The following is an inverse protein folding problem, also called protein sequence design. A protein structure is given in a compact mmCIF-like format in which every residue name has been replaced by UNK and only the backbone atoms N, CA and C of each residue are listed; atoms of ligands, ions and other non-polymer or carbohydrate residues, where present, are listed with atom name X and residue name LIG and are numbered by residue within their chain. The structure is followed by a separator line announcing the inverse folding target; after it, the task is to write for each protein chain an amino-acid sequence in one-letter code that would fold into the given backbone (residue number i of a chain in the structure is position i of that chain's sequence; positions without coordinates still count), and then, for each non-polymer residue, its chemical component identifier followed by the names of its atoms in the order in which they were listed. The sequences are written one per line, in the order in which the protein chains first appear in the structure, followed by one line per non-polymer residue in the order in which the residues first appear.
data_IF_036208954564
#
_entry.id   IF_036208954564
#
_cell.length_a   1.000
_cell.length_b   1.000
_cell.length_c   1.000
_cell.angle_alpha   90.00
_cell.angle_beta   90.00
_cell.angle_gamma   90.00
#
_symmetry.space_group_name_H-M   'P 1'
#
loop_
_entity.id
_entity.type
_entity.pdbx_description
1 polymer ?
#
# COMPACT_ATOMS: atom_id res chain seq x y z
N UNK A 1 -43.17 -80.44 -19.60
CA UNK A 1 -42.82 -78.80 -20.05
C UNK A 1 -43.13 -77.75 -19.23
N UNK A 2 -41.88 -77.57 -19.34
CA UNK A 2 -41.04 -76.85 -17.77
C UNK A 2 -39.68 -75.80 -17.84
N UNK A 3 -39.39 -76.05 -18.81
CA UNK A 3 -37.67 -75.30 -19.20
C UNK A 3 -37.85 -74.38 -20.01
N UNK A 4 -38.95 -73.59 -20.49
CA UNK A 4 -38.93 -72.88 -20.98
C UNK A 4 -39.47 -71.41 -20.37
N UNK A 5 -39.92 -71.39 -19.41
CA UNK A 5 -40.66 -70.30 -19.02
C UNK A 5 -39.28 -68.96 -17.64
N UNK A 6 -38.28 -70.37 -17.25
CA UNK A 6 -37.84 -69.69 -16.32
C UNK A 6 -36.56 -68.55 -16.76
N UNK A 7 -36.33 -69.06 -18.51
CA UNK A 7 -35.33 -68.04 -18.85
C UNK A 7 -36.14 -66.79 -19.61
N UNK A 8 -37.37 -66.76 -19.78
CA UNK A 8 -38.25 -65.19 -19.26
C UNK A 8 -38.04 -64.56 -18.41
N UNK A 9 -38.16 -65.11 -17.16
CA UNK A 9 -38.65 -64.25 -16.28
C UNK A 9 -37.20 -63.68 -15.61
N UNK A 10 -35.94 -64.51 -15.93
CA UNK A 10 -34.76 -63.55 -15.35
C UNK A 10 -34.56 -62.77 -16.32
N UNK A 11 -34.72 -62.22 -17.76
CA UNK A 11 -34.06 -61.58 -18.62
C UNK A 11 -35.40 -60.61 -18.60
N UNK A 12 -36.32 -60.53 -17.60
CA UNK A 12 -36.99 -59.24 -17.61
C UNK A 12 -36.74 -58.92 -16.14
N UNK A 13 -35.83 -59.61 -15.73
CA UNK A 13 -35.43 -58.87 -13.95
C UNK A 13 -34.27 -58.32 -14.42
N UNK A 14 -33.41 -59.08 -15.20
CA UNK A 14 -32.10 -58.46 -15.66
C UNK A 14 -32.53 -57.27 -16.43
N UNK A 15 -32.80 -56.88 -17.39
CA UNK A 15 -33.90 -55.76 -18.05
C UNK A 15 -34.04 -54.62 -17.10
N UNK A 16 -34.78 -55.03 -16.51
CA UNK A 16 -35.08 -54.21 -15.40
C UNK A 16 -34.61 -53.49 -14.09
N UNK A 17 -33.42 -54.27 -13.99
CA UNK A 17 -32.06 -54.03 -12.83
C UNK A 17 -31.57 -52.58 -13.87
N UNK A 18 -31.17 -53.20 -15.27
CA UNK A 18 -30.16 -52.68 -16.18
C UNK A 18 -31.01 -51.19 -16.53
N UNK A 19 -31.98 -51.03 -16.45
CA UNK A 19 -33.18 -50.16 -17.30
C UNK A 19 -33.03 -49.06 -15.60
N UNK A 20 -33.46 -49.51 -14.66
CA UNK A 20 -33.24 -48.43 -13.43
C UNK A 20 -31.92 -47.87 -13.16
N UNK A 21 -30.34 -48.60 -13.30
CA UNK A 21 -29.52 -48.41 -13.24
C UNK A 21 -29.15 -47.33 -14.35
N UNK A 22 -29.80 -47.72 -15.79
CA UNK A 22 -29.22 -46.35 -16.96
C UNK A 22 -30.19 -45.26 -16.40
N UNK A 23 -31.45 -45.84 -15.98
CA UNK A 23 -32.32 -44.30 -15.63
C UNK A 23 -31.91 -43.35 -14.52
N UNK A 24 -30.93 -44.03 -13.21
CA UNK A 24 -30.48 -43.13 -12.19
C UNK A 24 -29.33 -42.48 -12.59
N UNK A 25 -28.79 -43.29 -13.36
CA UNK A 25 -27.21 -42.66 -13.99
C UNK A 25 -27.83 -41.55 -14.91
N UNK A 26 -28.29 -41.42 -16.12
CA UNK A 26 -28.90 -40.48 -16.70
C UNK A 26 -29.93 -39.35 -15.96
N UNK A 27 -30.24 -39.79 -14.84
CA UNK A 27 -31.07 -38.51 -13.91
C UNK A 27 -29.59 -37.86 -13.05
N UNK A 28 -28.91 -38.36 -12.49
CA UNK A 28 -27.49 -37.87 -12.28
C UNK A 28 -27.10 -36.98 -13.02
N UNK A 29 -26.54 -37.34 -14.42
CA UNK A 29 -25.92 -36.58 -15.32
C UNK A 29 -26.89 -35.31 -15.60
N UNK A 30 -27.74 -35.82 -15.94
CA UNK A 30 -29.13 -34.21 -16.15
C UNK A 30 -29.09 -33.43 -14.86
N UNK A 31 -28.94 -33.81 -13.83
CA UNK A 31 -28.88 -32.78 -12.90
C UNK A 31 -27.53 -32.20 -12.55
N UNK A 32 -26.56 -32.92 -13.04
CA UNK A 32 -25.22 -31.94 -12.92
C UNK A 32 -25.29 -30.96 -14.06
N UNK A 33 -25.44 -31.72 -15.35
CA UNK A 33 -25.84 -30.41 -16.53
C UNK A 33 -26.70 -29.51 -15.87
N UNK A 34 -27.45 -29.36 -15.27
CA UNK A 34 -28.69 -28.11 -15.03
C UNK A 34 -27.59 -27.86 -14.04
N UNK A 35 -27.48 -28.01 -12.69
CA UNK A 35 -26.70 -26.83 -11.94
C UNK A 35 -25.64 -26.22 -12.20
N UNK A 36 -24.41 -27.14 -13.32
CA UNK A 36 -23.65 -26.48 -14.12
C UNK A 36 -24.50 -25.27 -15.21
N UNK A 37 -25.29 -25.51 -15.78
CA UNK A 37 -25.91 -24.61 -16.32
C UNK A 37 -26.38 -23.53 -15.62
N UNK A 38 -26.91 -23.32 -14.58
CA UNK A 38 -27.47 -22.78 -13.49
C UNK A 38 -26.30 -21.89 -12.88
N UNK A 39 -24.77 -22.33 -12.48
CA UNK A 39 -23.50 -21.95 -12.09
C UNK A 39 -23.33 -21.24 -12.78
N UNK A 40 -23.21 -21.33 -14.19
CA UNK A 40 -22.91 -20.24 -15.91
C UNK A 40 -23.65 -19.05 -16.03
N UNK A 41 -24.79 -19.32 -15.48
CA UNK A 41 -25.96 -18.63 -16.32
C UNK A 41 -25.70 -17.46 -14.65
N UNK A 42 -25.77 -17.66 -13.68
CA UNK A 42 -25.47 -16.86 -12.51
C UNK A 42 -24.10 -16.43 -12.16
N UNK A 43 -23.07 -16.87 -13.22
CA UNK A 43 -21.78 -16.03 -13.14
C UNK A 43 -21.79 -15.27 -14.00
N UNK A 44 -22.94 -15.23 -15.56
CA UNK A 44 -23.05 -15.22 -16.50
C UNK A 44 -23.55 -13.41 -15.97
N UNK A 45 -24.27 -13.57 -15.10
CA UNK A 45 -25.47 -12.13 -14.86
C UNK A 45 -24.39 -11.56 -14.02
N UNK A 46 -23.53 -11.95 -12.80
CA UNK A 46 -22.67 -11.35 -11.99
C UNK A 46 -21.96 -10.65 -13.22
N UNK A 47 -21.31 -11.44 -13.78
CA UNK A 47 -20.20 -10.43 -14.83
C UNK A 47 -20.94 -8.87 -15.61
N UNK A 48 -22.12 -9.64 -16.41
CA UNK A 48 -23.06 -8.75 -16.88
C UNK A 48 -23.58 -7.43 -16.23
N UNK A 49 -23.65 -7.80 -14.61
CA UNK A 49 -23.65 -6.38 -13.79
C UNK A 49 -22.53 -6.03 -13.40
N UNK A 50 -21.71 -6.62 -13.19
CA UNK A 50 -20.17 -6.35 -12.80
C UNK A 50 -19.92 -5.10 -14.20
N UNK A 51 -20.03 -5.31 -15.31
CA UNK A 51 -20.05 -4.60 -16.35
C UNK A 51 -20.47 -3.25 -16.84
N UNK A 52 -21.87 -3.63 -16.20
CA UNK A 52 -22.92 -2.12 -16.25
C UNK A 52 -22.76 -1.40 -15.44
N UNK A 53 -22.53 -1.95 -13.96
CA UNK A 53 -21.78 -1.04 -12.79
C UNK A 53 -20.38 -0.59 -13.14
N UNK A 54 -19.51 -1.20 -14.05
CA UNK A 54 -18.24 -0.04 -14.41
C UNK A 54 -18.82 0.94 -15.24
N UNK A 55 -19.37 0.65 -16.17
CA UNK A 55 -20.22 1.53 -17.50
C UNK A 55 -20.73 2.71 -16.34
N UNK A 56 -21.43 2.38 -15.75
CA UNK A 56 -22.30 3.67 -15.35
C UNK A 56 -21.65 4.25 -14.27
N UNK A 57 -20.51 3.44 -13.00
CA UNK A 57 -19.13 4.42 -12.57
C UNK A 57 -18.71 5.49 -13.80
N UNK A 58 -17.88 4.61 -14.96
CA UNK A 58 -16.99 5.48 -15.91
C UNK A 58 -17.90 6.43 -15.96
N UNK A 59 -19.26 6.32 -16.65
CA UNK A 59 -19.81 7.29 -17.12
C UNK A 59 -20.21 8.55 -16.16
N UNK A 60 -20.16 8.43 -14.75
CA UNK A 60 -20.07 9.60 -13.34
C UNK A 60 -19.05 9.88 -12.97
N UNK A 61 -17.79 9.40 -13.86
CA UNK A 61 -16.50 10.04 -12.93
C UNK A 61 -16.39 10.97 -13.52
N UNK A 62 -16.03 12.11 -12.79
CA UNK A 62 -15.68 13.00 -13.16
C UNK A 62 -13.80 13.78 -13.52
N UNK A 63 -13.15 12.54 -12.38
CA UNK A 63 -11.00 12.31 -11.96
C UNK A 63 -11.11 11.04 -12.53
N UNK A 64 -10.24 11.10 -12.85
CA UNK A 64 -9.59 10.05 -13.02
C UNK A 64 -8.83 9.75 -11.81
N UNK A 65 -8.35 10.29 -11.08
CA UNK A 65 -7.59 10.19 -9.54
C UNK A 65 -7.99 11.38 -8.69
N UNK A 66 -8.71 10.68 -6.88
CA UNK A 66 -9.18 12.10 -6.03
C UNK A 66 -8.21 12.51 -5.16
N UNK A 67 -8.03 13.12 -4.65
CA UNK A 67 -7.00 13.04 -3.79
C UNK A 67 -7.57 13.22 -2.36
N UNK A 68 -7.22 12.55 -1.95
CA UNK A 68 -8.26 12.03 -0.21
C UNK A 68 -7.57 12.47 1.00
N UNK A 69 -6.08 12.54 0.87
CA UNK A 69 -6.01 13.07 2.01
C UNK A 69 -4.13 14.25 1.32
N UNK A 70 -3.74 14.95 1.81
CA UNK A 70 -2.52 15.50 2.09
C UNK A 70 -2.12 16.41 2.93
N UNK A 71 -0.99 15.71 3.11
CA UNK A 71 0.21 16.19 4.06
C UNK A 71 1.17 17.19 3.70
N UNK A 72 1.16 18.21 4.29
CA UNK A 72 2.47 19.23 4.13
C UNK A 72 3.00 19.70 5.78
N UNK A 73 4.27 19.56 5.43
CA UNK A 73 4.75 20.39 6.57
C UNK A 73 6.27 20.62 5.82
N UNK A 74 6.56 22.11 6.27
CA UNK A 74 8.00 23.01 5.61
C UNK A 74 8.35 23.70 7.26
N UNK A 75 9.76 23.49 7.52
CA UNK A 75 10.48 23.77 8.54
C UNK A 75 9.20 23.84 10.10
N UNK A 76 9.33 25.02 10.74
CA UNK A 76 8.24 24.68 11.55
C UNK A 76 6.27 25.44 11.31
N UNK A 77 6.29 25.12 9.78
CA UNK A 77 4.98 25.46 9.39
C UNK A 77 4.01 24.05 9.00
N UNK A 78 3.19 23.66 9.09
CA UNK A 78 2.27 22.44 8.72
C UNK A 78 0.98 23.17 8.54
N UNK A 79 0.28 22.05 7.22
CA UNK A 79 -0.61 22.36 6.83
C UNK A 79 -1.09 23.72 6.14
N UNK A 80 -2.59 24.41 6.70
CA UNK A 80 -2.98 25.71 6.45
C UNK A 80 -1.68 26.83 7.01
N UNK A 81 -1.22 26.80 7.72
CA UNK A 81 0.09 27.41 8.17
C UNK A 81 1.38 27.71 7.30
N UNK A 82 1.28 26.91 6.65
CA UNK A 82 2.13 27.35 5.11
C UNK A 82 1.35 28.12 4.26
N UNK A 83 0.25 27.78 4.14
CA UNK A 83 -0.65 28.95 2.98
C UNK A 83 -0.64 30.25 3.36
N UNK A 84 -1.12 30.10 5.14
CA UNK A 84 -1.34 31.44 5.68
C UNK A 84 -0.30 32.50 5.57
N UNK A 85 0.89 31.88 5.76
CA UNK A 85 2.54 32.64 5.33
C UNK A 85 2.32 33.22 3.93
N UNK A 86 2.03 32.16 3.07
CA UNK A 86 2.20 32.56 1.43
C UNK A 86 1.44 33.52 1.12
N UNK A 87 0.16 33.68 2.00
CA UNK A 87 -1.02 34.52 1.78
C UNK A 87 -0.53 35.80 2.37
N UNK A 88 0.25 35.69 3.73
CA UNK A 88 0.53 36.63 4.74
C UNK A 88 1.63 37.60 3.59
N UNK A 89 2.60 36.82 3.09
CA UNK A 89 3.78 37.62 1.98
C UNK A 89 3.33 38.35 0.92
N UNK A 90 2.32 37.54 0.20
CA UNK A 90 1.68 37.89 -0.98
C UNK A 90 3.04 38.54 -2.34
N UNK A 91 3.84 37.37 -2.18
CA UNK A 91 4.82 37.51 -3.13
C UNK A 91 5.73 36.56 -3.73
N UNK A 92 5.60 36.47 -4.71
CA UNK A 92 6.15 34.78 -5.14
C UNK A 92 7.69 34.67 -5.82
N UNK A 93 8.32 35.85 -5.42
CA UNK A 93 9.52 36.25 -5.20
C UNK A 93 10.56 35.90 -4.29
N UNK A 94 9.92 35.63 -2.97
CA UNK A 94 10.73 36.10 -1.64
C UNK A 94 10.15 34.93 -0.61
N UNK A 95 11.17 33.96 0.10
CA UNK A 95 11.11 33.36 0.59
C UNK A 95 9.75 33.47 1.96
N UNK A 96 9.06 32.73 2.31
CA UNK A 96 7.98 32.80 3.20
C UNK A 96 8.73 32.80 5.07
N UNK A 97 9.80 31.91 4.70
CA UNK A 97 10.87 31.89 6.08
C UNK A 97 11.64 33.33 6.54
N UNK A 98 12.40 33.83 7.60
CA UNK A 98 12.86 34.56 7.51
C UNK A 98 14.38 34.43 7.03
N UNK A 99 15.30 35.62 7.15
CA UNK A 99 16.30 35.07 6.42
C UNK A 99 17.93 35.12 8.03
N UNK A 100 17.33 35.42 8.91
CA UNK A 100 17.74 35.58 10.15
C UNK A 100 18.34 33.99 11.10
N UNK A 101 19.67 33.56 11.30
CA UNK A 101 19.87 32.51 11.91
C UNK A 101 18.71 32.20 13.65
N UNK A 102 18.82 33.55 14.33
CA UNK A 102 18.15 34.02 15.21
C UNK A 102 16.57 33.54 14.93
N UNK A 103 16.45 33.30 13.96
CA UNK A 103 14.29 32.64 14.05
C UNK A 103 14.71 31.56 14.08
N UNK A 104 15.05 30.57 13.68
CA UNK A 104 15.55 29.08 13.73
C UNK A 104 15.15 28.65 14.76
N UNK A 105 15.65 26.93 15.01
CA UNK A 105 16.07 26.28 16.18
C UNK A 105 17.34 26.61 16.94
N UNK A 106 17.41 26.82 17.90
CA UNK A 106 18.54 27.09 18.57
C UNK A 106 19.46 26.12 18.32
N UNK A 107 19.61 24.81 18.16
CA UNK A 107 20.67 23.41 17.79
C UNK A 107 20.26 22.38 17.11
N UNK A 108 20.63 21.43 16.44
CA UNK A 108 20.47 20.32 16.18
C UNK A 108 19.87 19.35 16.59
N UNK A 109 19.63 19.02 18.08
CA UNK A 109 18.83 18.67 18.19
C UNK A 109 16.94 19.36 18.62
N UNK A 110 17.02 20.46 18.36
CA UNK A 110 16.26 20.98 17.65
C UNK A 110 15.26 21.12 16.66
N UNK A 111 16.19 21.03 15.74
CA UNK A 111 16.16 20.63 13.83
C UNK A 111 15.76 19.35 13.99
N UNK A 112 16.32 18.37 14.39
CA UNK A 112 16.13 17.01 14.76
C UNK A 112 14.54 16.64 15.24
N UNK A 113 13.98 17.11 16.17
CA UNK A 113 12.51 16.94 16.68
C UNK A 113 11.79 17.57 15.88
N UNK A 114 12.44 18.86 14.57
CA UNK A 114 10.93 19.70 13.84
C UNK A 114 11.27 18.64 13.11
N UNK A 115 11.96 18.05 12.24
CA UNK A 115 12.52 16.48 11.42
C UNK A 115 11.09 15.49 12.00
N UNK A 116 11.07 15.21 12.83
CA UNK A 116 10.59 13.97 13.41
C UNK A 116 9.18 14.79 13.68
N UNK A 117 8.49 15.87 13.74
CA UNK A 117 7.46 16.36 14.19
C UNK A 117 7.00 16.30 12.43
N UNK A 118 7.29 17.25 11.76
CA UNK A 118 7.27 17.29 10.06
C UNK A 118 6.76 15.89 10.04
N UNK A 119 7.95 14.68 9.87
CA UNK A 119 7.27 13.42 9.44
C UNK A 119 5.71 12.65 10.11
N UNK A 120 5.81 13.42 11.39
CA UNK A 120 4.46 12.71 12.10
C UNK A 120 3.38 13.09 11.14
N UNK A 121 3.29 14.90 11.25
CA UNK A 121 2.47 15.56 10.64
C UNK A 121 1.77 15.90 9.01
N UNK A 122 3.35 15.47 8.39
CA UNK A 122 2.95 15.14 6.63
C UNK A 122 2.24 13.57 6.72
N UNK A 123 1.98 12.56 7.96
CA UNK A 123 2.02 11.00 7.36
C UNK A 123 0.46 11.65 8.05
N UNK A 124 -0.10 11.95 9.04
CA UNK A 124 -1.01 12.44 9.67
C UNK A 124 -2.27 12.78 8.93
N UNK A 125 -2.08 13.48 8.45
CA UNK A 125 -2.56 14.49 7.19
C UNK A 125 -2.86 13.94 6.01
N UNK A 126 -2.02 12.86 5.47
CA UNK A 126 -2.10 12.42 3.90
C UNK A 126 -3.12 10.63 4.40
N UNK A 127 -2.09 9.92 4.99
CA UNK A 127 -2.62 8.61 5.17
C UNK A 127 -3.41 8.62 6.36
N UNK A 128 -3.86 10.10 7.32
CA UNK A 128 -5.31 9.46 8.10
C UNK A 128 -6.22 8.89 7.13
N UNK A 129 -6.65 9.80 6.26
CA UNK A 129 -8.42 9.14 5.51
C UNK A 129 -7.82 7.77 4.80
N UNK A 130 -6.78 7.03 4.59
CA UNK A 130 -6.60 5.75 4.03
C UNK A 130 -7.96 4.63 4.78
N UNK A 131 -7.88 4.10 3.58
CA UNK A 131 -8.96 2.93 4.25
C UNK A 131 -7.81 2.01 5.74
N UNK A 132 -8.61 1.87 6.40
CA UNK A 132 -8.32 1.13 7.86
C UNK A 132 -7.77 -0.37 7.36
N UNK A 133 -6.83 -1.15 7.95
CA UNK A 133 -6.91 -2.54 7.39
C UNK A 133 -7.02 -2.99 5.91
N UNK A 134 -6.57 -2.31 5.29
CA UNK A 134 -6.08 -2.58 3.63
C UNK A 134 -4.76 -2.13 3.14
N UNK A 135 -4.13 -3.37 2.49
CA UNK A 135 -2.54 -2.94 2.49
C UNK A 135 -2.43 -1.57 1.46
N UNK A 136 -1.86 -0.58 1.31
CA UNK A 136 -1.97 0.48 1.20
C UNK A 136 -0.51 0.63 0.22
N UNK A 137 -0.26 0.31 -1.64
CA UNK A 137 0.46 0.49 -2.52
C UNK A 137 1.25 1.81 -1.55
N UNK A 138 2.57 2.04 -1.63
CA UNK A 138 3.26 3.46 -1.27
C UNK A 138 4.73 3.30 -1.78
N UNK A 139 4.40 4.70 -2.32
CA UNK A 139 5.44 5.35 -2.74
C UNK A 139 6.53 6.20 -1.93
N UNK A 140 7.70 5.97 -1.97
CA UNK A 140 8.15 7.01 -1.23
C UNK A 140 9.64 7.61 -1.77
N UNK A 141 10.19 8.94 -1.59
CA UNK A 141 10.73 9.98 -2.16
C UNK A 141 12.28 10.42 -1.13
N UNK A 142 13.31 10.10 -1.13
CA UNK A 142 14.12 10.68 -0.06
C UNK A 142 15.68 11.42 -0.52
N UNK A 143 16.18 11.79 -0.27
CA UNK A 143 17.61 12.38 -0.71
C UNK A 143 18.21 11.55 -1.07
N UNK A 144 19.61 11.71 -1.89
CA UNK A 144 20.66 10.39 -2.08
C UNK A 144 20.77 9.98 -0.57
N UNK A 145 21.05 8.74 -1.01
CA UNK A 145 21.59 7.92 0.44
C UNK A 145 23.38 7.54 0.15
N UNK A 146 23.71 6.85 1.35
CA UNK A 146 24.98 6.15 1.18
C UNK A 146 24.52 4.32 0.93
N UNK A 147 24.86 3.85 0.29
CA UNK A 147 24.74 2.72 -0.38
C UNK A 147 24.11 1.60 0.84
N UNK A 148 24.48 1.74 2.01
CA UNK A 148 24.30 0.42 3.03
C UNK A 148 22.77 1.18 3.70
N UNK A 149 22.30 2.45 3.54
CA UNK A 149 21.27 2.78 3.61
C UNK A 149 19.93 2.21 3.63
N UNK A 150 18.72 2.65 3.99
CA UNK A 150 17.68 2.02 3.37
C UNK A 150 17.22 2.88 2.74
N UNK A 151 17.05 4.37 2.87
CA UNK A 151 16.44 5.27 2.56
C UNK A 151 15.01 5.70 2.42
N UNK A 152 14.56 5.87 1.13
CA UNK A 152 13.51 6.26 1.05
C UNK A 152 12.18 5.42 1.50
N UNK A 153 12.81 3.88 1.71
CA UNK A 153 11.83 2.78 2.01
C UNK A 153 11.53 2.52 3.24
N UNK A 154 12.48 2.97 4.24
CA UNK A 154 12.41 3.06 5.78
C UNK A 154 11.61 4.19 6.31
N UNK A 155 11.36 5.42 4.80
CA UNK A 155 10.18 6.38 5.81
C UNK A 155 9.14 6.28 5.81
N UNK A 156 8.32 4.98 4.87
CA UNK A 156 6.99 4.33 4.84
C UNK A 156 6.62 4.03 6.48
N UNK A 157 7.57 2.73 6.66
CA UNK A 157 6.79 2.42 8.16
C UNK A 157 7.41 3.61 9.03
N UNK A 158 8.29 4.19 9.33
CA UNK A 158 8.89 5.19 10.07
C UNK A 158 8.06 6.17 10.42
N UNK A 159 7.49 6.72 8.47
CA UNK A 159 6.41 7.87 9.02
C UNK A 159 4.97 7.35 9.35
N UNK A 160 4.45 6.46 9.21
CA UNK A 160 3.19 5.51 9.58
C UNK A 160 3.24 5.36 11.19
N UNK A 161 4.31 4.84 11.56
CA UNK A 161 4.85 4.76 13.23
C UNK A 161 4.51 6.00 13.73
N UNK A 162 5.73 7.12 13.46
CA UNK A 162 5.23 8.37 13.66
C UNK A 162 3.87 9.09 14.16
N UNK A 163 3.22 8.69 12.99
CA UNK A 163 2.01 9.49 12.81
C UNK A 163 0.93 8.69 13.93
N UNK A 164 1.27 7.47 14.31
CA UNK A 164 0.60 6.73 14.92
C UNK A 164 -0.53 5.97 14.33
N UNK A 165 -0.57 5.78 12.93
CA UNK A 165 -1.38 5.18 12.33
C UNK A 165 -1.34 3.80 12.09
N UNK A 166 -1.56 2.83 13.17
CA UNK A 166 -1.78 1.64 14.01
C UNK A 166 -2.41 0.64 12.83
N UNK A 167 -3.45 1.12 12.78
CA UNK A 167 -4.24 0.16 11.59
C UNK A 167 -4.13 0.25 10.00
N UNK A 168 -3.20 1.52 9.46
CA UNK A 168 -3.08 1.68 8.23
C UNK A 168 -2.06 0.94 7.90
N UNK A 169 -2.04 -0.06 7.18
CA UNK A 169 -1.47 -1.10 6.20
C UNK A 169 -0.43 -0.57 5.26
N UNK A 170 0.52 -0.38 5.19
CA UNK A 170 1.39 -0.10 4.27
C UNK A 170 2.12 -0.99 3.20
N UNK A 171 2.63 -0.79 2.28
CA UNK A 171 3.40 -1.64 1.12
C UNK A 171 4.33 -1.01 0.56
N UNK A 172 5.63 -1.50 0.66
CA UNK A 172 6.65 -1.05 -0.32
C UNK A 172 6.19 -1.44 -1.94
N UNK A 173 5.93 -0.10 -2.54
CA UNK A 173 5.62 -0.29 -4.27
C UNK A 173 6.97 -0.02 -4.52
N UNK A 174 7.56 1.43 -4.55
CA UNK A 174 8.64 1.65 -4.88
C UNK A 174 9.30 2.62 -3.91
N UNK A 175 10.62 3.23 -4.00
CA UNK A 175 10.98 3.74 -3.09
C UNK A 175 12.39 4.27 -3.76
N UNK A 176 12.53 5.55 -4.10
CA UNK A 176 13.63 6.10 -4.44
C UNK A 176 14.71 7.63 -3.84
N UNK A 177 16.15 7.42 -3.67
CA UNK A 177 16.73 7.97 -3.15
C UNK A 177 17.13 9.55 -4.44
N UNK A 178 16.59 10.07 -4.49
CA UNK A 178 16.88 11.50 -5.94
C UNK A 178 16.65 12.77 -5.85
N UNK A 179 16.97 14.24 -6.12
CA UNK A 179 16.81 14.82 -6.22
C UNK A 179 15.02 15.21 -7.04
N UNK A 180 14.76 14.82 -7.71
CA UNK A 180 13.57 14.92 -8.49
C UNK A 180 12.20 14.02 -8.37
N UNK A 181 11.39 14.34 -8.26
CA UNK A 181 10.37 13.82 -7.68
C UNK A 181 9.11 13.43 -8.93
N UNK A 182 9.44 13.92 -10.37
CA UNK A 182 8.94 13.68 -11.33
C UNK A 182 8.52 12.22 -11.93
N UNK A 183 9.65 11.43 -11.91
CA UNK A 183 9.79 9.94 -12.79
C UNK A 183 8.98 9.40 -11.14
N UNK A 184 9.10 9.41 -10.11
CA UNK A 184 8.13 8.37 -8.77
C UNK A 184 6.67 8.55 -9.68
N UNK A 185 6.63 10.23 -9.42
CA UNK A 185 5.18 10.66 -10.06
C UNK A 185 4.34 9.63 -11.04
N UNK A 186 5.24 9.86 -11.93
CA UNK A 186 4.66 9.00 -13.33
C UNK A 186 4.71 7.53 -12.94
N UNK A 187 5.42 6.94 -12.25
CA UNK A 187 5.31 5.73 -11.62
C UNK A 187 3.98 5.37 -10.97
N UNK A 188 3.76 6.78 -9.40
CA UNK A 188 2.62 6.16 -9.29
C UNK A 188 1.14 6.88 -10.46
N UNK A 189 1.32 7.06 -11.75
CA UNK A 189 0.03 7.26 -12.74
C UNK A 189 0.26 5.95 -13.68
N UNK A 190 1.39 5.22 -13.90
CA UNK A 190 1.21 3.72 -14.87
C UNK A 190 1.39 2.96 -13.74
N UNK A 191 1.26 2.83 -12.57
CA UNK A 191 0.62 2.11 -11.09
C UNK A 191 -0.72 1.54 -11.50
N UNK A 192 -1.37 3.16 -11.41
CA UNK A 192 -3.00 2.99 -11.33
C UNK A 192 -3.58 2.49 -13.43
N UNK A 193 -2.68 3.10 -13.84
CA UNK A 193 -3.10 2.17 -15.25
C UNK A 193 -2.62 0.81 -15.40
N UNK A 194 -1.95 0.50 -15.15
CA UNK A 194 -1.55 -1.02 -14.84
C UNK A 194 -1.98 -1.72 -14.18
N UNK A 195 -2.87 -1.16 -13.02
CA UNK A 195 -3.54 -2.09 -11.94
C UNK A 195 -4.70 -1.03 -12.09
N UNK A 196 -5.74 -1.44 -12.77
CA UNK A 196 -6.81 -0.66 -12.82
C UNK A 196 -8.51 -1.04 -11.62
N UNK A 197 -7.74 -2.10 -10.54
CA UNK A 197 -8.74 -2.44 -9.68
C UNK A 197 -8.24 -1.78 -8.43
N UNK A 198 -6.79 -1.44 -7.84
CA UNK A 198 -6.07 -0.50 -7.26
C UNK A 198 -7.18 0.71 -6.49
N UNK A 199 -7.85 0.67 -5.52
CA UNK A 199 -8.74 1.34 -4.80
C UNK A 199 -7.36 2.97 -4.75
N UNK A 200 -6.46 2.86 -3.81
CA UNK A 200 -5.91 3.92 -3.76
C UNK A 200 -4.26 3.96 -2.76
N UNK A 201 -3.31 4.37 -3.36
CA UNK A 201 -2.44 4.74 -3.29
C UNK A 201 -1.52 5.84 -2.60
N UNK A 202 -0.59 5.56 -1.53
CA UNK A 202 -0.20 7.16 -0.91
C UNK A 202 1.29 7.04 -1.56
N UNK A 203 1.88 8.27 -1.87
CA UNK A 203 3.07 8.56 -2.30
C UNK A 203 3.70 9.99 -0.86
N UNK A 204 4.71 9.67 -0.03
CA UNK A 204 5.44 10.41 0.69
C UNK A 204 6.94 10.71 0.08
N UNK A 205 7.04 11.99 0.49
CA UNK A 205 8.44 12.61 0.66
C UNK A 205 9.37 13.21 1.81
N UNK A 206 10.49 12.91 2.06
CA UNK A 206 11.09 13.87 3.31
C UNK A 206 12.36 14.25 2.00
N UNK A 207 12.69 15.14 2.35
CA UNK A 207 14.07 16.10 2.16
C UNK A 207 13.99 17.62 3.53
N UNK A 208 15.46 17.78 3.61
CA UNK A 208 16.17 18.87 4.26
C UNK A 208 17.08 18.28 4.91
N UNK A 209 18.54 19.48 5.45
CA UNK A 209 19.42 19.22 5.98
C UNK A 209 19.82 18.23 7.09
N UNK A 210 18.77 18.52 7.87
CA UNK A 210 18.87 17.16 8.87
C UNK A 210 18.48 15.80 7.96
N UNK A 211 17.55 15.56 7.33
CA UNK A 211 17.20 14.38 6.60
C UNK A 211 18.59 13.98 6.06
N UNK A 212 18.98 14.96 5.00
CA UNK A 212 20.17 14.59 3.86
C UNK A 212 21.39 14.03 5.28
N UNK A 213 21.76 14.66 6.15
CA UNK A 213 22.29 14.39 7.25
C UNK A 213 22.66 12.89 7.85
N UNK A 214 21.04 12.78 7.87
CA UNK A 214 20.82 11.35 8.39
C UNK A 214 21.58 10.24 7.30
N UNK A 215 21.15 10.76 6.07
CA UNK A 215 21.53 9.75 5.17
C UNK A 215 22.44 9.59 4.45
N UNK A 216 23.73 10.90 4.88
CA UNK A 216 25.41 10.67 4.39
C UNK A 216 26.18 9.59 4.87
N UNK A 217 27.49 10.04 3.35
CA UNK A 217 28.15 8.59 3.65
C UNK A 217 28.58 9.10 5.24
N UNK A 218 28.89 7.73 6.20
CA UNK A 218 29.73 7.42 7.47
C UNK A 218 31.29 8.05 7.00
N UNK A 219 31.34 8.90 8.22
CA UNK A 219 32.85 9.20 8.19
C UNK A 219 33.21 10.59 7.80
N UNK A 220 32.12 10.80 6.96
CA UNK A 220 31.88 12.61 6.71
C UNK A 220 31.50 13.71 7.30
N UNK A 221 31.80 14.84 7.53
CA UNK A 221 31.42 15.91 8.46
C UNK A 221 29.80 15.88 8.34
N UNK A 222 29.14 15.93 9.58
CA UNK A 222 27.98 16.37 9.83
C UNK A 222 27.50 17.60 10.06
N UNK A 223 26.28 17.71 10.11
CA UNK A 223 25.77 19.76 10.42
C UNK A 223 26.20 19.44 11.96
N UNK A 224 26.41 20.94 11.61
CA UNK A 224 27.11 21.88 13.46
C UNK A 224 26.23 21.83 14.63
N UNK A 225 25.98 21.95 15.56
CA UNK A 225 24.91 22.28 16.34
C UNK A 225 25.27 23.41 16.64
N UNK A 226 24.47 24.52 15.65
CA UNK A 226 24.36 25.68 15.63
C UNK A 226 22.96 26.04 14.76
N UNK A 227 22.51 26.98 15.29
CA UNK A 227 21.11 27.60 14.87
C UNK A 227 21.93 28.65 13.90
N UNK A 228 21.23 28.28 12.71
CA UNK A 228 21.52 28.28 11.00
C UNK A 228 19.99 28.67 10.35
N UNK A 229 20.34 28.98 9.36
CA UNK A 229 19.47 29.62 8.17
C UNK A 229 19.49 27.68 7.49
N UNK A 230 18.94 27.10 7.32
CA UNK A 230 18.65 25.68 6.60
C UNK A 230 18.44 26.11 4.97
N UNK A 231 19.73 25.24 4.75
CA UNK A 231 20.29 25.46 3.06
C UNK A 231 18.95 24.74 2.37
N UNK A 232 18.89 23.17 2.65
CA UNK A 232 17.28 23.08 2.45
C UNK A 232 16.18 22.83 3.74
N UNK A 233 15.31 23.36 3.51
CA UNK A 233 14.21 23.24 4.20
C UNK A 233 13.74 21.92 4.77
N UNK A 234 13.64 21.60 6.00
CA UNK A 234 13.22 20.25 6.57
C UNK A 234 11.51 20.16 5.66
N UNK A 235 11.26 19.10 4.87
CA UNK A 235 9.79 19.71 4.26
C UNK A 235 9.85 17.96 3.77
N UNK A 236 8.31 18.06 4.85
CA UNK A 236 8.31 16.57 4.77
C UNK A 236 6.20 16.85 3.79
N UNK A 237 6.16 15.66 2.44
CA UNK A 237 5.12 16.20 1.74
C UNK A 237 4.43 14.25 2.67
N UNK A 238 3.12 13.96 1.87
CA UNK A 238 2.05 12.99 1.60
C UNK A 238 1.03 13.38 0.68
N UNK A 239 0.77 12.22 0.15
CA UNK A 239 -0.28 12.64 -1.10
C UNK A 239 -1.06 11.38 -0.65
N UNK A 240 -2.38 10.64 -0.29
CA UNK A 240 -3.41 10.01 -0.29
C UNK A 240 -4.11 9.99 -1.99
N UNK A 241 -4.43 9.43 -2.95
CA UNK A 241 -4.96 9.29 -4.23
C UNK A 241 -5.21 8.26 -3.77
N UNK A 242 -6.62 8.24 -4.36
CA UNK A 242 -7.52 7.03 -4.45
C UNK A 242 -8.67 6.86 -6.18
N UNK A 243 -9.32 6.09 -6.11
CA UNK A 243 -10.41 5.95 -7.07
C UNK A 243 -11.86 5.41 -5.91
N UNK A 244 -12.21 6.54 -5.89
CA UNK A 244 -13.67 6.37 -5.06
C UNK A 244 -14.69 5.21 -5.43
N UNK A 245 -14.74 4.79 -6.43
CA UNK A 245 -15.94 3.87 -7.30
C UNK A 245 -15.32 2.62 -7.02
N UNK A 246 -13.92 2.55 -6.66
CA UNK A 246 -13.20 1.27 -6.52
C UNK A 246 -12.96 0.92 -5.02
N UNK A 247 -12.73 1.74 -4.63
CA UNK A 247 -13.50 1.68 -3.23
C UNK A 247 -14.82 0.83 -2.37
N UNK A 248 -15.32 1.46 -3.39
CA UNK A 248 -17.12 1.38 -3.31
C UNK A 248 -17.64 -0.14 -4.11
N UNK A 249 -16.67 -0.32 -4.51
CA UNK A 249 -16.90 -1.32 -5.64
C UNK A 249 -16.24 -2.57 -4.91
N UNK A 250 -14.66 -2.84 -4.39
CA UNK A 250 -13.56 -3.71 -4.24
C UNK A 250 -13.74 -3.65 -2.92
N UNK A 251 -13.58 -2.93 -1.94
CA UNK A 251 -13.51 -2.44 -0.59
C UNK A 251 -14.85 -2.67 0.17
N UNK A 252 -15.65 -1.53 0.53
CA UNK A 252 -17.05 -1.58 0.87
C UNK A 252 -17.67 -3.03 1.31
N UNK A 253 -17.73 -3.90 0.35
CA UNK A 253 -18.93 -4.84 0.35
C UNK A 253 -18.23 -6.00 1.23
N UNK A 254 -17.34 -5.52 1.57
CA UNK A 254 -16.06 -6.51 2.37
C UNK A 254 -16.03 -5.96 3.78
N UNK A 255 -16.33 -5.05 4.17
CA UNK A 255 -16.70 -4.38 5.07
C UNK A 255 -17.13 -5.18 6.58
N UNK A 256 -16.38 -5.55 7.12
CA UNK A 256 -17.08 -6.10 8.75
C UNK A 256 -17.83 -5.53 9.69
N UNK A 257 -18.73 -5.76 10.31
CA UNK A 257 -19.48 -5.28 11.34
C UNK A 257 -19.07 -5.83 12.97
N UNK A 258 -17.68 -5.37 13.08
CA UNK A 258 -17.19 -6.53 14.17
C UNK A 258 -16.40 -5.63 15.01
N UNK A 259 -16.12 -5.32 16.43
CA UNK A 259 -15.74 -4.51 17.52
C UNK A 259 -14.02 -5.28 17.12
N UNK A 260 -13.24 -3.78 16.37
CA UNK A 260 -11.94 -3.69 16.31
C UNK A 260 -11.40 -4.65 17.49
N UNK A 261 -10.50 -5.75 16.73
CA UNK A 261 -9.66 -6.19 17.59
C UNK A 261 -8.92 -7.24 17.21
N UNK A 262 -7.37 -6.65 16.27
CA UNK A 262 -6.42 -6.88 16.01
C UNK A 262 -5.64 -7.95 16.16
N UNK A 263 -5.47 -8.13 17.61
CA UNK A 263 -4.81 -8.78 18.04
C UNK A 263 -5.45 -10.71 18.48
N UNK A 264 -6.52 -10.19 18.54
CA UNK A 264 -7.57 -11.56 18.77
C UNK A 264 -7.27 -12.86 17.25
N UNK A 265 -6.37 -13.43 17.07
CA UNK A 265 -6.09 -13.83 15.47
C UNK A 265 -6.76 -15.14 15.56
N UNK A 266 -8.20 -15.34 16.03
CA UNK A 266 -9.25 -15.73 15.63
C UNK A 266 -10.79 -15.08 15.03
N UNK A 267 -10.59 -14.08 14.99
CA UNK A 267 -11.38 -12.99 14.43
C UNK A 267 -10.64 -12.61 13.14
N UNK A 268 -11.59 -12.11 11.85
CA UNK A 268 -11.34 -12.25 10.62
C UNK A 268 -10.20 -11.28 10.74
N UNK A 269 -10.62 -9.62 11.42
CA UNK A 269 -9.54 -8.99 11.09
C UNK A 269 -8.00 -8.78 11.86
N UNK A 270 -8.24 -10.20 13.04
CA UNK A 270 -6.76 -10.21 13.60
C UNK A 270 -6.27 -11.51 12.33
N UNK A 271 -6.58 -12.27 12.00
CA UNK A 271 -5.80 -13.01 10.68
C UNK A 271 -5.64 -12.32 9.48
N UNK A 272 -6.23 -11.80 9.34
CA UNK A 272 -5.36 -10.42 8.15
C UNK A 272 -4.24 -10.07 8.79
N UNK A 273 -4.25 -9.39 10.12
CA UNK A 273 -3.56 -8.17 10.75
C UNK A 273 -2.01 -9.44 10.71
N UNK A 274 -2.41 -11.06 11.44
CA UNK A 274 -1.35 -11.62 11.46
C UNK A 274 -0.95 -12.24 9.94
N UNK A 275 -1.24 -12.16 9.32
CA UNK A 275 -1.31 -12.44 7.77
C UNK A 275 -0.22 -11.19 7.14
N UNK A 276 -0.73 -9.95 7.30
CA UNK A 276 -0.12 -8.87 6.75
C UNK A 276 1.63 -8.73 7.28
N UNK A 277 1.59 -8.55 8.70
CA UNK A 277 2.77 -8.45 9.37
C UNK A 277 3.66 -10.12 9.08
N UNK A 278 3.59 -11.10 8.86
CA UNK A 278 4.20 -12.26 8.66
C UNK A 278 4.69 -12.39 6.84
N UNK A 279 3.65 -11.40 6.45
CA UNK A 279 4.28 -11.07 4.36
C UNK A 279 5.33 -10.06 5.03
N UNK A 280 5.28 -9.30 5.41
CA UNK A 280 6.68 -8.02 5.74
C UNK A 280 7.72 -8.85 6.20
N UNK A 281 7.84 -9.62 7.23
CA UNK A 281 9.11 -9.96 7.83
C UNK A 281 9.55 -11.46 6.50
N UNK A 282 8.91 -12.16 5.93
CA UNK A 282 9.04 -12.32 5.05
C UNK A 282 10.01 -11.67 3.70
N UNK A 283 9.43 -10.46 3.33
CA UNK A 283 9.77 -9.56 2.28
C UNK A 283 11.25 -9.08 3.01
N UNK A 284 11.07 -8.78 3.84
CA UNK A 284 12.80 -7.86 4.74
C UNK A 284 13.80 -9.34 4.45
N UNK A 285 13.18 -10.68 5.10
CA UNK A 285 14.54 -11.15 4.62
C UNK A 285 14.66 -11.66 3.69
N UNK A 286 13.83 -11.53 2.61
CA UNK A 286 14.08 -11.80 1.00
C UNK A 286 15.04 -10.51 0.78
N UNK A 287 14.51 -9.29 0.83
CA UNK A 287 15.71 -8.12 1.00
C UNK A 287 16.52 -8.38 0.94
N UNK A 288 16.90 -8.43 2.05
CA UNK A 288 17.97 -8.18 3.46
C UNK A 288 19.08 -9.77 1.97
N UNK A 289 18.42 -10.60 1.82
CA UNK A 289 19.45 -11.56 1.55
C UNK A 289 19.96 -11.36 0.02
N UNK A 290 18.79 -10.77 -0.96
CA UNK A 290 19.71 -10.04 -2.27
C UNK A 290 20.51 -8.81 -2.42
N UNK A 291 20.25 -8.19 -1.42
CA UNK A 291 21.20 -7.54 -1.43
C UNK A 291 22.42 -7.76 -0.86
N UNK A 292 22.72 -8.59 0.26
CA UNK A 292 23.89 -9.12 0.60
C UNK A 292 24.62 -10.32 -0.81
N UNK A 293 23.63 -10.90 -1.31
CA UNK A 293 24.40 -11.38 -2.97
C UNK A 293 24.89 -10.15 -4.10
N UNK A 294 24.24 -9.12 -3.92
CA UNK A 294 24.40 -7.83 -4.98
C UNK A 294 26.07 -7.19 -4.12
N UNK A 295 25.98 -7.48 -2.67
CA UNK A 295 27.64 -6.50 -2.40
C UNK A 295 28.58 -7.97 -2.49
N UNK A 296 28.30 -9.11 -3.16
CA UNK A 296 29.13 -10.68 -2.87
C UNK A 296 29.70 -10.50 -4.64
N UNK A 297 30.09 -9.78 -5.29
CA UNK A 297 30.68 -10.26 -6.26
C UNK A 297 33.00 -9.87 -6.01
N UNK A 298 32.70 -9.37 -4.92
CA UNK A 298 34.36 -9.22 -5.01
C UNK A 298 34.82 -9.04 -3.14
N UNK A 299 34.06 -9.92 -2.20
CA UNK A 299 35.14 -10.14 -1.35
C UNK A 299 35.90 -11.97 -1.34
N UNK A 300 37.55 -11.83 -1.26
CA UNK A 300 38.01 -12.78 -0.94
C UNK A 300 37.91 -12.89 0.43
N UNK A 301 37.87 -13.85 0.87
CA UNK A 301 38.00 -14.98 2.66
C UNK A 301 38.23 -14.04 3.90
N UNK A 302 38.35 -12.80 4.25
CA UNK A 302 38.72 -12.88 5.50
C UNK A 302 38.11 -11.22 5.90
N UNK A 303 37.77 -11.14 7.04
CA UNK A 303 37.94 -11.11 8.26
C UNK A 303 36.53 -10.69 9.12
N UNK A 304 36.77 -11.96 10.12
CA UNK A 304 35.53 -11.77 11.63
C UNK A 304 35.56 -10.75 12.19
N UNK A 305 34.54 -9.77 12.38
CA UNK A 305 34.93 -9.03 13.43
C UNK A 305 33.37 -9.12 14.53
N UNK A 306 34.18 -9.50 15.81
CA UNK A 306 33.40 -9.17 16.85
C UNK A 306 33.01 -7.89 17.40
N UNK A 307 31.98 -7.64 17.69
CA UNK A 307 31.39 -7.03 18.92
C UNK A 307 30.00 -7.22 19.35
#
# INVERSE_FOLDING_TARGET
MEFREIHSVARWGVAGILGAVLLSYSGHWWGKAVADEKHELVAYKSKVEEQVSEQQATQKRNYSLEIRGVGIAVNDWHQSSVWREVVAKNNNLVSIYPSSPKEYDSGLSSRELTRSINTRVAFQHSAGESVAYWPIPTFAIAPPKQPSDTGAAENIMSGRNAATLGVTLVLWQEAENTTHAQEMLESLFLFFDNNPKVPEALIVSEDGDVTRNGLRVAGTPGLQNAQVVPTVFESMTGLLVSRSDRVDRYIRPYALNETEDNQNKNTDLGKLWAFYWNRDDAFMEQYESEQRAKESPNKSPDVMKYA
#
